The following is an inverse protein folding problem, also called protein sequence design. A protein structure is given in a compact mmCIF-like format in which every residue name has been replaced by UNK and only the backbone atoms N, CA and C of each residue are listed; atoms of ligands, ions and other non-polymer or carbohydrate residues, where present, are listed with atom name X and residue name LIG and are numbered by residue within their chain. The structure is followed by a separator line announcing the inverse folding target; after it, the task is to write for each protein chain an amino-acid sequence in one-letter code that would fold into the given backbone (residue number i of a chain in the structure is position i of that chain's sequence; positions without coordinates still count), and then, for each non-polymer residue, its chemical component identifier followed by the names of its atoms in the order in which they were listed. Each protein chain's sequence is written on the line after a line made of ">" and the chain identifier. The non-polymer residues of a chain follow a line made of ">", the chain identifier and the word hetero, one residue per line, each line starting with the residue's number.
data_IF_559903612401
#
_entry.id   IF_559903612401
#
_cell.length_a   1.000
_cell.length_b   1.000
_cell.length_c   1.000
_cell.angle_alpha   90.00
_cell.angle_beta   90.00
_cell.angle_gamma   90.00
#
_symmetry.space_group_name_H-M   'P 1'
#
loop_
_entity.id
_entity.type
_entity.pdbx_description
1 polymer ?
#
# COMPACT_ATOMS: atom_id res chain seq x y z
N UNK A 1 -14.01 0.40 13.37
CA UNK A 1 -12.85 1.29 12.77
C UNK A 1 -11.78 2.17 13.53
N UNK A 2 -12.12 2.60 14.89
CA UNK A 2 -11.35 3.03 15.75
C UNK A 2 -10.76 1.68 16.36
N UNK A 3 -11.43 0.51 16.80
CA UNK A 3 -10.67 -0.95 17.09
C UNK A 3 -9.71 -1.05 16.22
N UNK A 4 -10.28 -1.02 14.79
CA UNK A 4 -9.02 -1.73 14.19
C UNK A 4 -7.95 -0.71 14.07
N UNK A 5 -7.90 0.20 13.74
CA UNK A 5 -6.86 1.63 13.79
C UNK A 5 -6.05 0.88 15.08
N UNK A 6 -6.39 1.12 16.45
CA UNK A 6 -5.81 0.71 17.40
C UNK A 6 -4.97 -0.60 17.30
N UNK A 7 -5.96 -1.67 16.98
CA UNK A 7 -4.64 -3.02 16.63
C UNK A 7 -4.02 -3.42 15.68
N UNK A 8 -3.81 -2.31 14.56
CA UNK A 8 -3.26 -2.46 13.46
C UNK A 8 -2.01 -1.61 13.93
N UNK A 9 -1.94 -0.19 15.05
CA UNK A 9 -1.13 0.38 15.70
C UNK A 9 0.15 -0.63 16.71
N UNK A 10 -0.99 -1.09 17.48
CA UNK A 10 -0.18 -2.08 18.10
C UNK A 10 0.68 -3.34 17.49
N UNK A 11 -0.07 -3.89 16.46
CA UNK A 11 0.90 -4.91 15.74
C UNK A 11 1.93 -4.29 15.00
N UNK A 12 1.86 -3.21 14.48
CA UNK A 12 3.17 -2.03 13.85
C UNK A 12 4.25 -1.85 14.96
N UNK A 13 3.68 -1.52 16.27
CA UNK A 13 4.51 -1.50 17.27
C UNK A 13 5.12 -2.89 18.12
N UNK A 14 4.60 -3.71 17.65
CA UNK A 14 5.40 -4.87 18.22
C UNK A 14 4.87 -5.27 19.20
N UNK A 15 3.53 -4.33 19.91
CA UNK A 15 3.25 -4.82 21.02
C UNK A 15 1.91 -5.81 21.10
N UNK A 16 1.16 -6.52 19.91
CA UNK A 16 0.50 -7.86 19.97
C UNK A 16 1.24 -8.90 18.90
N UNK A 17 1.34 -9.77 18.80
CA UNK A 17 1.78 -10.61 17.66
C UNK A 17 0.52 -11.57 17.66
N UNK A 18 -0.46 -11.27 16.69
CA UNK A 18 -1.68 -12.31 16.51
C UNK A 18 -1.32 -13.56 15.99
N UNK A 19 -1.31 -15.21 16.78
CA UNK A 19 -0.67 -16.48 16.49
C UNK A 19 -1.20 -16.74 14.86
N UNK A 20 -0.34 -17.42 14.05
CA UNK A 20 -0.50 -17.78 13.08
C UNK A 20 -0.20 -16.69 11.63
N UNK A 21 0.08 -15.25 11.98
CA UNK A 21 0.39 -14.51 11.38
C UNK A 21 1.27 -14.02 11.26
N UNK A 22 2.13 -13.01 10.38
CA UNK A 22 3.48 -12.58 10.22
C UNK A 22 3.80 -11.49 11.11
N UNK A 23 4.48 -11.42 11.78
CA UNK A 23 4.84 -9.97 12.81
C UNK A 23 4.73 -8.62 11.56
N UNK A 24 4.69 -7.56 11.84
CA UNK A 24 4.65 -6.70 11.31
C UNK A 24 5.92 -5.88 10.22
N UNK A 25 7.17 -6.72 11.33
CA UNK A 25 8.44 -6.83 10.59
C UNK A 25 8.67 -7.48 9.12
N UNK A 26 8.02 -8.46 9.49
CA UNK A 26 8.15 -9.96 8.66
C UNK A 26 7.37 -9.28 7.38
N UNK A 27 6.22 -8.90 7.50
CA UNK A 27 5.50 -8.36 6.60
C UNK A 27 5.55 -7.27 6.05
N UNK A 28 6.05 -5.95 6.30
CA UNK A 28 6.87 -4.66 6.13
C UNK A 28 7.99 -5.19 5.11
N UNK A 29 8.70 -6.54 5.66
CA UNK A 29 10.64 -6.53 5.10
C UNK A 29 9.98 -7.40 3.90
N UNK A 30 8.82 -8.19 3.63
CA UNK A 30 8.35 -8.64 2.64
C UNK A 30 7.41 -7.94 1.11
N UNK A 31 6.96 -6.80 1.96
CA UNK A 31 6.40 -6.00 0.90
C UNK A 31 7.62 -4.74 0.25
N UNK A 32 8.79 -4.69 1.10
CA UNK A 32 9.97 -3.99 0.85
C UNK A 32 11.00 -4.91 -0.38
N UNK A 33 11.16 -6.34 -0.32
CA UNK A 33 11.06 -7.25 -0.71
C UNK A 33 11.14 -7.05 -2.30
N UNK A 34 9.35 -7.19 -2.17
CA UNK A 34 8.87 -7.01 -3.37
C UNK A 34 9.30 -5.80 -4.53
N UNK A 35 8.99 -4.70 -3.67
CA UNK A 35 9.33 -3.41 -4.09
C UNK A 35 10.50 -3.48 -4.79
N UNK A 36 11.47 -3.84 -4.43
CA UNK A 36 12.87 -4.20 -4.77
C UNK A 36 13.27 -5.35 -5.72
N UNK A 37 12.92 -6.38 -6.19
CA UNK A 37 12.76 -7.44 -7.04
C UNK A 37 12.18 -6.15 -8.18
N UNK A 38 10.88 -5.79 -8.04
CA UNK A 38 10.26 -4.81 -9.61
C UNK A 38 11.70 -3.61 -9.69
N UNK A 39 12.33 -3.03 -8.63
CA UNK A 39 13.15 -2.21 -9.23
C UNK A 39 13.94 -3.16 -10.08
N UNK A 40 14.98 -3.79 -9.35
CA UNK A 40 16.26 -4.87 -9.96
C UNK A 40 15.93 -5.65 -11.24
N UNK A 41 14.81 -6.13 -11.21
CA UNK A 41 14.28 -6.90 -12.53
C UNK A 41 13.82 -6.24 -13.45
N UNK A 42 12.76 -4.97 -13.32
CA UNK A 42 12.16 -4.62 -14.57
C UNK A 42 12.02 -2.97 -14.27
N UNK A 43 13.16 -2.65 -14.12
CA UNK A 43 13.68 -1.45 -14.29
C UNK A 43 13.66 -0.61 -15.73
N UNK A 44 12.30 0.49 -16.09
CA UNK A 44 12.81 0.79 -17.67
C UNK A 44 11.09 0.33 -17.88
N UNK A 45 10.52 -0.45 -17.71
CA UNK A 45 9.30 -1.42 -18.11
C UNK A 45 8.04 -1.14 -17.48
N UNK A 46 6.92 -1.44 -17.98
CA UNK A 46 6.01 -1.03 -17.21
C UNK A 46 5.01 -2.30 -16.32
N UNK A 47 5.17 -2.39 -15.13
CA UNK A 47 5.27 -3.62 -14.26
C UNK A 47 3.73 -3.54 -13.60
N UNK A 48 2.86 -4.28 -13.53
CA UNK A 48 1.17 -4.04 -12.98
C UNK A 48 1.09 -4.98 -11.88
N UNK A 49 0.96 -4.56 -10.69
CA UNK A 49 0.63 -5.24 -9.65
C UNK A 49 -0.35 -5.29 -8.89
N UNK A 50 -0.55 -6.35 -8.66
CA UNK A 50 -2.24 -6.67 -8.32
C UNK A 50 -2.68 -7.03 -6.28
N UNK A 51 -2.83 -6.24 -5.56
CA UNK A 51 -2.85 -6.36 -4.42
C UNK A 51 -3.46 -5.63 -3.68
N UNK A 52 -3.85 -5.96 -2.36
CA UNK A 52 -4.86 -5.53 -1.36
C UNK A 52 -4.48 -3.89 -0.65
N UNK A 53 -5.41 -3.63 0.43
CA UNK A 53 -5.46 -2.20 0.70
C UNK A 53 -3.58 -2.46 1.92
N UNK A 54 -3.42 -3.32 2.46
CA UNK A 54 -2.45 -3.42 3.56
C UNK A 54 -1.02 -3.41 2.80
N UNK A 55 -0.56 -4.28 1.71
CA UNK A 55 0.51 -4.18 1.01
C UNK A 55 0.87 -2.94 0.41
N UNK A 56 -0.37 -2.69 -0.28
CA UNK A 56 -0.09 -1.38 -0.97
C UNK A 56 -0.29 -0.08 0.11
N UNK A 57 -0.80 0.40 1.04
CA UNK A 57 -0.33 1.47 1.80
C UNK A 57 0.92 1.04 2.21
N UNK A 58 1.38 0.12 2.67
CA UNK A 58 2.60 -0.03 3.24
C UNK A 58 3.53 0.56 2.32
N UNK A 59 3.96 -0.16 1.07
CA UNK A 59 4.68 0.16 -0.10
C UNK A 59 4.74 1.58 -0.32
N UNK A 60 3.86 2.39 -0.45
CA UNK A 60 3.39 3.77 -0.29
C UNK A 60 4.16 4.44 0.97
N UNK A 61 3.71 4.05 2.15
CA UNK A 61 4.11 4.77 3.59
C UNK A 61 5.91 4.25 3.13
N UNK A 62 6.38 3.22 2.74
CA UNK A 62 7.66 2.47 2.45
C UNK A 62 8.60 3.72 1.53
N UNK A 63 7.79 4.03 0.45
CA UNK A 63 8.35 5.13 -0.58
C UNK A 63 8.45 6.45 -0.15
N UNK A 64 7.22 7.05 0.91
CA UNK A 64 7.28 8.43 1.57
C UNK A 64 7.74 8.15 2.60
N UNK A 65 8.14 7.63 3.63
CA UNK A 65 8.81 7.64 4.89
C UNK A 65 7.81 7.51 5.62
N UNK A 66 6.71 7.61 5.62
CA UNK A 66 5.79 7.47 6.85
C UNK A 66 5.74 7.22 7.91
N UNK A 67 5.22 7.66 9.04
CA UNK A 67 4.50 6.81 10.42
C UNK A 67 4.31 6.05 10.45
N UNK A 68 4.44 4.90 11.26
CA UNK A 68 3.22 3.71 11.24
C UNK A 68 1.09 4.30 11.23
N UNK A 69 1.24 5.62 11.95
CA UNK A 69 -0.35 6.55 11.87
C UNK A 69 -0.31 6.62 10.67
N UNK A 70 0.57 7.59 10.02
CA UNK A 70 0.27 7.51 8.37
C UNK A 70 0.13 6.58 7.67
N UNK A 71 0.83 5.51 7.42
CA UNK A 71 0.54 3.82 6.81
C UNK A 71 -1.03 4.13 7.28
N UNK A 72 -1.67 3.71 8.79
CA UNK A 72 -2.85 3.58 8.79
C UNK A 72 -3.51 4.11 8.21
N UNK A 73 -3.69 5.56 8.25
CA UNK A 73 -4.25 6.48 7.66
C UNK A 73 -4.57 6.05 6.13
N UNK A 74 -3.50 6.34 5.45
CA UNK A 74 -3.45 5.49 3.97
C UNK A 74 -4.17 4.42 3.91
N UNK A 75 -3.90 3.62 4.75
CA UNK A 75 -4.80 2.59 4.29
C UNK A 75 -6.36 2.10 4.39
N UNK A 76 -6.87 2.88 5.38
CA UNK A 76 -8.31 3.06 5.85
C UNK A 76 -8.69 4.37 4.72
N UNK A 77 -8.19 5.02 3.55
CA UNK A 77 -8.48 5.91 2.97
C UNK A 77 -8.98 5.15 1.24
N UNK A 78 -7.96 4.12 1.00
CA UNK A 78 -7.77 3.28 -0.14
C UNK A 78 -9.08 2.74 -0.61
N UNK A 79 -9.40 3.05 -1.80
CA UNK A 79 -10.83 2.13 -2.87
C UNK A 79 -10.60 1.24 -3.19
N UNK A 80 -11.49 0.58 -3.58
CA UNK A 80 -11.51 -0.48 -4.34
C UNK A 80 -11.44 -0.25 -5.96
N UNK A 81 -10.20 -0.85 -6.33
CA UNK A 81 -9.84 -1.03 -7.59
C UNK A 81 -8.98 0.27 -7.78
N UNK A 82 -8.90 0.68 -6.86
CA UNK A 82 -8.19 2.04 -7.06
C UNK A 82 -6.27 1.79 -7.57
N UNK A 83 -5.95 2.70 -8.57
CA UNK A 83 -5.01 2.73 -8.91
C UNK A 83 -3.67 3.64 -8.28
N UNK A 84 -2.45 3.16 -7.41
CA UNK A 84 -1.65 3.47 -7.31
C UNK A 84 -0.08 3.68 -8.25
N UNK A 85 0.35 4.69 -8.78
CA UNK A 85 1.65 4.44 -9.91
C UNK A 85 2.95 5.07 -9.19
N UNK A 86 4.02 3.64 -9.31
CA UNK A 86 5.17 4.40 -9.24
C UNK A 86 6.15 4.83 -10.53
N UNK A 87 7.26 6.18 -10.43
CA UNK A 87 7.89 6.00 -11.07
C UNK A 87 9.23 5.05 -10.70
N UNK A 88 9.65 4.12 -11.36
CA UNK A 88 10.86 3.52 -11.07
C UNK A 88 12.12 3.72 -11.84
N UNK A 89 13.31 4.01 -11.09
CA UNK A 89 14.70 3.90 -11.68
C UNK A 89 15.67 2.98 -10.81
N UNK A 90 16.81 2.89 -11.45
CA UNK A 90 17.53 2.03 -10.84
C UNK A 90 18.40 2.01 -9.55
N UNK A 91 17.76 3.22 -8.91
CA UNK A 91 18.19 4.15 -7.79
C UNK A 91 17.03 4.20 -6.73
N UNK A 92 15.76 4.38 -7.40
CA UNK A 92 14.64 4.34 -6.45
C UNK A 92 13.60 4.15 -7.07
N UNK A 93 12.32 4.23 -6.12
CA UNK A 93 10.71 4.40 -6.68
C UNK A 93 10.69 5.79 -6.04
N UNK A 94 9.96 5.88 -6.83
CA UNK A 94 9.07 7.17 -6.22
C UNK A 94 6.97 7.55 -6.37
N UNK A 95 6.56 7.87 -5.78
CA UNK A 95 5.15 8.05 -5.82
C UNK A 95 4.81 8.72 -6.97
N UNK A 96 4.03 8.60 -7.93
CA UNK A 96 3.61 9.47 -8.80
C UNK A 96 2.12 9.82 -8.53
N UNK A 97 1.25 8.65 -8.49
CA UNK A 97 -0.34 9.06 -8.21
C UNK A 97 -0.72 7.87 -6.56
N UNK A 98 -1.44 8.30 -6.20
CA UNK A 98 -1.90 7.54 -4.96
C UNK A 98 -3.48 7.63 -5.01
N UNK A 99 -4.36 6.34 -4.74
CA UNK A 99 -6.03 5.83 -5.19
C UNK A 99 -6.16 6.61 -5.85
N UNK A 100 -5.98 6.68 -7.26
CA UNK A 100 -6.68 7.17 -8.71
C UNK A 100 -7.91 6.10 -8.91
N UNK A 101 -8.75 6.56 -9.70
CA UNK A 101 -10.45 6.30 -9.91
C UNK A 101 -10.33 6.42 -11.22
N UNK A 102 -9.49 7.16 -11.99
CA UNK A 102 -9.33 7.57 -13.42
C UNK A 102 -10.38 6.67 -14.21
N UNK A 103 -10.42 5.53 -14.38
CA UNK A 103 -10.91 4.63 -15.13
C UNK A 103 -13.07 4.22 -15.03
N UNK A 104 -13.02 5.02 -13.78
CA UNK A 104 -14.76 5.26 -12.68
C UNK A 104 -14.63 6.27 -12.82
N UNK A 105 -14.01 7.17 -13.37
CA UNK A 105 -14.51 8.55 -13.33
C UNK A 105 -15.09 9.80 -14.42
N UNK A 106 -16.59 8.63 -14.79
CA UNK A 106 -17.32 8.80 -15.51
C UNK A 106 -18.84 9.14 -14.70
N UNK A 107 -19.94 9.78 -14.98
CA UNK A 107 -21.17 10.02 -13.82
C UNK A 107 -22.02 8.49 -14.44
N UNK A 108 -21.78 7.93 -15.39
CA UNK A 108 -22.20 6.60 -15.46
C UNK A 108 -21.62 5.50 -14.17
N UNK A 109 -19.91 5.45 -14.25
CA UNK A 109 -19.81 4.64 -13.18
C UNK A 109 -19.22 5.40 -11.57
N UNK A 110 -19.75 6.52 -10.97
CA UNK A 110 -19.22 7.16 -9.93
C UNK A 110 -20.10 6.69 -9.17
N UNK A 111 -21.09 6.09 -9.09
CA UNK A 111 -21.86 4.97 -8.11
C UNK A 111 -21.04 3.90 -7.86
N UNK A 112 -20.47 3.20 -9.05
CA UNK A 112 -19.25 2.08 -8.41
C UNK A 112 -18.41 2.30 -7.48
N UNK A 113 -18.06 3.29 -6.96
CA UNK A 113 -16.51 3.19 -6.39
C UNK A 113 -16.87 3.43 -4.67
N UNK A 114 -16.34 2.19 -3.87
CA UNK A 114 -16.34 1.33 -2.62
C UNK A 114 -15.48 1.96 -1.84
N UNK A 115 -15.68 1.71 -1.14
CA UNK A 115 -13.61 1.83 0.22
C UNK A 115 -13.96 0.16 0.68
N UNK A 116 -12.83 0.03 0.97
CA UNK A 116 -11.98 -1.18 1.12
C UNK A 116 -12.53 -1.66 2.56
#
# INVERSE_FOLDING_TARGET
>A
FRLLCDALAQWMGGTISPQGMPSWEDFSSGVHAALELVRRAHSGRNVLLVSSGGPISTAVGQVLGTSPEVTIALNMRLRNIAVSEFSINPKRLMLQTFNTLNHLDTDEHRSWITSA
#
